data_IF_097010504615
#
_entry.id   IF_097010504615
#
_cell.length_a   1.000
_cell.length_b   1.000
_cell.length_c   1.000
_cell.angle_alpha   90.00
_cell.angle_beta   90.00
_cell.angle_gamma   90.00
#
_symmetry.space_group_name_H-M   'P 1'
#
loop_
_entity.id
_entity.type
_entity.pdbx_description
1 polymer ?
#
# COMPACT_ATOMS: atom_id res chain seq x y z
N UNK A 1 -22.86 16.71 -4.40
CA UNK A 1 -21.96 16.20 -3.47
C UNK A 1 -22.92 15.26 -3.14
N UNK A 2 -23.52 14.95 -2.28
CA UNK A 2 -23.61 13.86 -1.89
C UNK A 2 -23.90 12.76 -2.31
N UNK A 3 -24.80 12.69 -3.45
CA UNK A 3 -24.37 11.42 -4.19
C UNK A 3 -23.28 10.59 -4.52
N UNK A 4 -22.50 11.44 -4.82
CA UNK A 4 -20.57 11.20 -5.20
C UNK A 4 -19.98 10.71 -4.02
N UNK A 5 -20.37 11.03 -2.49
CA UNK A 5 -19.91 10.28 -1.50
C UNK A 5 -20.56 9.08 -1.06
N UNK A 6 -21.65 8.99 -1.56
CA UNK A 6 -22.74 7.67 -1.33
C UNK A 6 -22.19 6.34 -2.27
N UNK A 7 -21.94 7.22 -3.40
CA UNK A 7 -21.34 5.88 -4.38
C UNK A 7 -19.93 5.48 -4.19
N UNK A 8 -18.86 6.25 -3.34
CA UNK A 8 -17.54 6.22 -3.01
C UNK A 8 -17.64 5.20 -1.68
N UNK A 9 -18.71 5.80 -0.82
CA UNK A 9 -19.02 4.59 0.56
C UNK A 9 -19.42 3.29 -0.10
N UNK A 10 -20.41 3.39 -0.47
CA UNK A 10 -20.90 1.74 -1.48
C UNK A 10 -19.78 0.95 -2.10
N UNK A 11 -18.87 1.71 -3.02
CA UNK A 11 -17.60 1.00 -3.11
C UNK A 11 -16.74 0.49 -2.30
N UNK A 12 -16.47 1.55 -1.05
CA UNK A 12 -15.33 0.67 -0.10
C UNK A 12 -16.63 -0.60 0.53
N UNK A 13 -17.30 -0.19 0.58
CA UNK A 13 -17.83 -1.62 1.74
C UNK A 13 -18.28 -2.66 0.51
N UNK A 14 -17.99 -3.02 -0.75
CA UNK A 14 -18.32 -3.88 -1.52
C UNK A 14 -17.16 -4.65 -1.43
N UNK A 15 -15.91 -3.65 -1.12
CA UNK A 15 -14.47 -4.57 -1.32
C UNK A 15 -14.51 -4.75 0.13
N UNK A 16 -15.04 -4.13 1.47
CA UNK A 16 -15.23 -4.93 3.24
C UNK A 16 -16.15 -6.20 2.50
N UNK A 17 -16.84 -6.12 2.09
CA UNK A 17 -17.73 -7.94 1.80
C UNK A 17 -16.80 -8.18 0.67
N UNK A 18 -16.00 -8.17 0.07
CA UNK A 18 -15.13 -9.25 -0.08
C UNK A 18 -13.73 -9.44 0.65
N UNK A 19 -13.87 -8.89 1.67
CA UNK A 19 -12.38 -9.18 2.76
C UNK A 19 -12.15 -10.68 2.73
N UNK A 20 -12.48 -11.68 2.40
CA UNK A 20 -12.04 -13.31 2.19
C UNK A 20 -11.02 -13.27 0.81
N UNK A 21 -10.71 -12.18 -0.09
CA UNK A 21 -10.43 -12.91 -0.84
C UNK A 21 -9.97 -11.22 -1.55
N UNK A 22 -9.91 -9.92 -1.14
CA UNK A 22 -9.46 -9.07 -0.99
C UNK A 22 -8.65 -8.34 0.12
N UNK A 23 -7.82 -7.89 0.09
CA UNK A 23 -6.58 -7.23 1.14
C UNK A 23 -6.65 -5.65 0.63
N UNK A 24 -6.66 -4.78 1.64
CA UNK A 24 -6.61 -3.41 1.18
C UNK A 24 -5.31 -2.94 1.76
N UNK A 25 -4.08 -2.43 1.50
CA UNK A 25 -3.38 -1.92 2.61
C UNK A 25 -2.82 -0.09 1.56
N UNK A 26 -2.55 0.82 2.10
CA UNK A 26 -2.23 1.99 1.75
C UNK A 26 -1.17 2.44 2.37
N UNK A 27 0.49 2.93 1.53
CA UNK A 27 0.96 3.73 1.86
C UNK A 27 0.80 5.47 1.71
N UNK A 28 0.99 6.24 2.92
CA UNK A 28 0.49 7.51 2.57
C UNK A 28 1.72 8.49 3.24
N UNK A 29 1.96 9.34 2.17
CA UNK A 29 3.35 10.36 2.29
C UNK A 29 2.29 11.55 2.95
N UNK A 30 2.18 11.79 4.02
CA UNK A 30 1.63 13.21 4.45
C UNK A 30 1.69 14.96 4.16
N UNK A 31 3.33 14.90 4.29
CA UNK A 31 4.55 15.51 3.40
C UNK A 31 5.55 15.56 2.85
N UNK A 32 5.27 15.66 1.63
CA UNK A 32 6.56 15.42 0.56
C UNK A 32 7.32 16.10 0.45
N UNK A 33 7.56 17.09 1.20
CA UNK A 33 9.15 17.50 1.64
C UNK A 33 9.64 16.93 3.02
N UNK A 34 9.20 16.39 3.72
CA UNK A 34 9.83 15.51 4.46
C UNK A 34 11.55 15.28 4.18
N UNK A 35 12.44 15.28 5.20
CA UNK A 35 13.62 15.24 5.08
C UNK A 35 13.97 13.73 4.97
N UNK A 36 13.53 12.74 5.28
CA UNK A 36 13.52 11.54 4.92
C UNK A 36 12.96 10.90 3.71
N UNK A 37 12.38 11.62 2.86
CA UNK A 37 12.48 11.36 1.47
C UNK A 37 13.50 11.18 0.66
N UNK A 38 13.59 10.24 -0.03
CA UNK A 38 15.05 10.28 -0.78
C UNK A 38 15.12 10.94 -1.97
N UNK A 39 14.01 10.20 -2.93
CA UNK A 39 14.10 10.49 -3.93
C UNK A 39 12.51 11.30 -4.82
N UNK A 40 12.09 10.99 -4.09
CA UNK A 40 10.77 11.93 -4.13
C UNK A 40 9.34 10.30 -3.54
N UNK A 41 8.13 10.88 -3.01
CA UNK A 41 7.23 10.72 -2.29
C UNK A 41 6.52 9.40 -2.91
N UNK A 42 6.40 9.53 -3.95
CA UNK A 42 5.50 8.13 -4.66
C UNK A 42 6.94 7.27 -4.59
N UNK A 43 8.02 6.82 -5.46
CA UNK A 43 9.27 6.29 -5.37
C UNK A 43 9.45 5.81 -3.89
N UNK A 44 9.06 6.25 -3.02
CA UNK A 44 9.87 6.17 -1.54
C UNK A 44 8.13 5.09 -1.01
N UNK A 45 6.81 5.75 -1.48
CA UNK A 45 5.55 4.63 -0.86
C UNK A 45 5.74 3.44 -1.74
N UNK A 46 5.87 3.35 -2.69
CA UNK A 46 6.18 2.52 -3.71
C UNK A 46 6.98 1.45 -3.33
N UNK A 47 8.56 1.79 -2.48
CA UNK A 47 9.42 0.88 -1.91
C UNK A 47 8.98 0.25 -0.73
N UNK A 48 7.68 1.11 0.39
CA UNK A 48 7.50 0.39 1.43
C UNK A 48 6.65 -0.46 1.03
N UNK A 49 5.60 -0.15 0.33
CA UNK A 49 4.54 -1.12 -0.28
C UNK A 49 5.26 -2.81 -0.45
N UNK A 50 6.25 -2.47 -1.52
CA UNK A 50 6.97 -3.38 -2.19
C UNK A 50 8.26 -4.49 -0.56
N UNK A 51 8.56 -3.50 -0.07
CA UNK A 51 8.77 -4.46 1.22
C UNK A 51 7.84 -5.17 2.31
N UNK A 52 6.40 -4.42 2.17
CA UNK A 52 5.62 -4.71 2.96
C UNK A 52 4.63 -6.48 2.48
N UNK A 53 4.50 -5.94 0.66
CA UNK A 53 4.12 -7.40 -0.31
C UNK A 53 4.99 -8.51 0.30
N UNK A 54 6.75 -7.88 0.67
CA UNK A 54 7.85 -9.08 0.11
C UNK A 54 7.64 -9.91 1.29
N UNK A 55 7.32 -9.12 3.00
CA UNK A 55 7.07 -10.16 4.13
C UNK A 55 5.72 -10.63 4.39
N UNK A 56 4.97 -10.13 3.89
CA UNK A 56 3.70 -10.44 3.61
C UNK A 56 3.64 -11.97 2.95
N UNK A 57 4.28 -12.05 1.57
CA UNK A 57 3.89 -12.80 0.98
C UNK A 57 5.03 -14.61 1.60
N UNK A 58 6.16 -13.71 2.02
CA UNK A 58 6.62 -14.54 3.55
C UNK A 58 6.03 -15.47 4.14
N UNK A 59 5.05 -14.88 4.65
CA UNK A 59 4.08 -15.38 5.88
C UNK A 59 3.28 -16.16 5.12
N UNK A 60 2.75 -16.21 4.22
CA UNK A 60 1.91 -16.76 3.53
C UNK A 60 2.49 -18.31 3.41
N UNK A 61 1.42 -19.91 3.60
CA UNK A 61 1.36 -20.82 3.36
C UNK A 61 -0.20 -21.29 2.38
N UNK A 62 0.09 -21.62 1.61
CA UNK A 62 0.91 -21.87 0.42
C UNK A 62 1.83 -21.01 -0.30
N UNK A 63 3.05 -20.43 -0.61
CA UNK A 63 3.83 -19.73 -0.92
C UNK A 63 3.32 -19.00 -1.97
N UNK A 64 2.84 -17.86 -1.48
CA UNK A 64 2.15 -16.78 -2.98
C UNK A 64 2.47 -15.99 -3.62
N UNK A 65 2.25 -16.35 -5.08
CA UNK A 65 3.02 -15.70 -6.26
C UNK A 65 2.26 -14.25 -6.35
N UNK A 66 3.37 -13.07 -6.25
CA UNK A 66 3.03 -11.60 -6.68
C UNK A 66 3.19 -10.97 -7.89
N UNK A 67 2.09 -10.89 -8.54
CA UNK A 67 1.74 -10.05 -9.81
C UNK A 67 1.46 -8.69 -9.75
N UNK A 68 1.99 -7.91 -9.50
CA UNK A 68 2.11 -5.97 -9.69
C UNK A 68 1.15 -5.78 -11.22
N UNK A 69 0.39 -5.26 -11.07
CA UNK A 69 -0.88 -4.52 -11.68
C UNK A 69 -0.66 -2.63 -11.59
N UNK A 70 -0.25 -2.13 -11.76
CA UNK A 70 -0.08 -0.82 -11.69
C UNK A 70 -0.73 0.12 -12.40
N UNK A 71 -1.09 1.57 -12.01
CA UNK A 71 -1.74 2.40 -13.27
C UNK A 71 -0.26 2.95 -13.87
N UNK A 72 -1.14 2.91 -15.25
CA UNK A 72 0.20 3.70 -16.21
C UNK A 72 0.90 5.15 -15.76
N UNK A 73 0.85 5.92 -14.63
CA UNK A 73 1.39 7.08 -14.25
C UNK A 73 2.78 7.11 -14.35
N UNK A 74 3.57 6.02 -14.12
CA UNK A 74 4.69 5.94 -13.52
C UNK A 74 5.56 4.69 -14.23
N UNK A 75 5.20 4.02 -14.81
CA UNK A 75 5.46 2.96 -15.49
C UNK A 75 7.03 2.01 -15.63
N UNK A 76 8.29 3.53 -15.95
CA UNK A 76 9.64 3.02 -16.00
C UNK A 76 10.25 3.04 -14.25
N UNK A 77 8.90 3.84 -13.31
CA UNK A 77 9.74 3.83 -11.60
C UNK A 77 9.37 2.06 -11.37
N UNK A 78 7.80 2.55 -11.53
CA UNK A 78 7.65 1.04 -10.70
C UNK A 78 8.05 0.13 -11.64
N UNK A 79 8.54 -0.15 -12.70
CA UNK A 79 8.86 -1.27 -13.51
C UNK A 79 10.67 -1.49 -12.81
N UNK A 80 11.19 -0.40 -12.58
CA UNK A 80 13.21 -0.46 -12.13
C UNK A 80 12.80 -0.99 -10.03
N UNK A 81 11.91 0.07 -9.58
CA UNK A 81 11.88 -0.91 -8.41
C UNK A 81 11.76 -2.24 -8.59
N UNK A 82 10.36 -2.69 -8.79
CA UNK A 82 10.25 -4.16 -8.67
C UNK A 82 11.45 -4.99 -9.48
N UNK A 83 12.14 -4.68 -10.15
CA UNK A 83 13.59 -5.06 -10.93
C UNK A 83 14.46 -5.46 -10.05
N UNK A 84 14.37 -3.91 -9.11
CA UNK A 84 15.25 -4.02 -8.11
C UNK A 84 15.47 -4.74 -6.79
N UNK A 85 14.22 -5.02 -6.66
CA UNK A 85 13.10 -6.06 -5.30
C UNK A 85 13.58 -7.32 -5.53
N UNK A 86 13.04 -8.14 -7.00
CA UNK A 86 13.28 -9.18 -7.64
C UNK A 86 14.65 -9.62 -7.37
N UNK A 87 16.07 -8.89 -7.93
CA UNK A 87 17.62 -9.28 -7.57
C UNK A 87 18.15 -8.85 -6.11
N UNK A 88 17.89 -7.60 -5.16
CA UNK A 88 18.34 -7.36 -4.32
C UNK A 88 17.77 -6.36 -3.59
N UNK A 89 17.01 -7.39 -3.25
CA UNK A 89 15.95 -7.10 -1.38
C UNK A 89 16.73 -7.21 -0.05
N UNK A 90 16.87 -6.24 0.29
CA UNK A 90 17.69 -5.94 1.93
C UNK A 90 16.42 -6.35 3.27
N UNK A 91 16.53 -7.53 3.70
CA UNK A 91 15.35 -7.84 4.97
C UNK A 91 16.76 -7.52 5.52
N UNK A 92 15.77 -6.78 7.03
CA UNK A 92 16.65 -6.22 8.37
C UNK A 92 16.83 -7.89 8.70
N UNK A 93 18.03 -7.88 9.56
CA UNK A 93 18.19 -8.53 10.65
C UNK A 93 17.02 -8.84 11.34
N UNK A 94 16.57 -10.24 11.50
CA UNK A 94 15.76 -10.46 12.96
C UNK A 94 15.72 -10.02 13.93
N UNK A 95 17.81 -10.22 14.28
CA UNK A 95 17.90 -9.76 15.57
C UNK A 95 18.37 -8.19 15.79
N UNK A 96 18.75 -7.60 17.24
CA UNK A 96 19.20 -6.45 17.68
C UNK A 96 20.72 -6.80 16.72
N UNK A 97 21.19 -5.05 16.49
CA UNK A 97 22.74 -5.58 15.77
C UNK A 97 23.02 -6.32 14.66
N UNK A 98 22.15 -6.67 13.98
CA UNK A 98 22.52 -8.06 12.73
C UNK A 98 22.45 -7.20 11.58
N UNK A 99 22.94 -7.84 10.88
CA UNK A 99 23.40 -6.76 9.33
C UNK A 99 22.44 -7.54 8.40
N UNK A 100 21.99 -6.36 7.72
CA UNK A 100 20.71 -6.50 6.38
C UNK A 100 20.96 -7.83 5.82
N UNK A 101 20.53 -8.69 5.88
CA UNK A 101 20.95 -9.72 4.50
C UNK A 101 20.39 -9.46 3.29
N UNK A 102 20.79 -9.86 2.30
CA UNK A 102 20.71 -9.83 1.24
C UNK A 102 19.61 -10.68 0.37
N UNK A 103 18.50 -10.77 0.63
CA UNK A 103 16.97 -11.72 0.08
C UNK A 103 16.43 -11.10 -0.74
N UNK A 104 16.20 -11.81 -2.14
CA UNK A 104 15.84 -11.51 -3.10
C UNK A 104 14.09 -11.76 -3.26
N UNK A 105 13.46 -11.00 -3.71
CA UNK A 105 11.84 -11.13 -3.87
C UNK A 105 11.43 -12.40 -4.59
N UNK A 106 11.63 -13.33 -4.92
CA UNK A 106 11.55 -14.36 -6.18
C UNK A 106 10.07 -14.84 -6.20
N UNK A 107 9.52 -14.44 -5.26
CA UNK A 107 7.91 -14.19 -5.29
C UNK A 107 7.09 -13.20 -6.08
N UNK A 108 8.00 -11.83 -6.85
CA UNK A 108 7.61 -11.49 -7.88
C UNK A 108 8.00 -11.83 -9.17
N UNK A 109 7.14 -12.46 -9.43
CA UNK A 109 6.95 -13.37 -10.55
C UNK A 109 7.59 -12.66 -11.92
N UNK A 110 6.88 -11.52 -12.28
CA UNK A 110 7.16 -10.66 -13.20
C UNK A 110 7.31 -9.00 -13.53
N UNK A 111 7.59 -8.34 -14.46
CA UNK A 111 7.41 -7.39 -14.50
C UNK A 111 6.24 -6.50 -14.32
N UNK A 112 6.17 -5.52 -13.46
CA UNK A 112 4.79 -4.80 -13.81
C UNK A 112 3.12 -4.45 -15.09
N UNK A 113 2.54 -5.71 -14.94
CA UNK A 113 1.55 -5.40 -15.80
C UNK A 113 0.73 -3.79 -15.90
N UNK A 114 1.62 -2.82 -16.61
CA UNK A 114 0.64 -1.17 -16.34
C UNK A 114 -0.87 -1.16 -17.14
N UNK A 115 -1.68 -1.02 -16.58
CA UNK A 115 -3.00 -0.21 -16.81
C UNK A 115 -3.47 0.81 -16.91
N UNK A 116 -4.44 0.89 -17.67
CA UNK A 116 -5.12 2.43 -17.79
C UNK A 116 -6.17 2.30 -17.03
N UNK A 117 -6.30 3.30 -15.64
CA UNK A 117 -7.54 2.81 -14.40
C UNK A 117 -8.63 3.44 -15.36
N UNK A 118 -9.14 3.63 -16.73
CA UNK A 118 -10.01 3.69 -17.42
C UNK A 118 -10.81 2.70 -18.13
N UNK A 119 -10.38 1.68 -17.66
CA UNK A 119 -10.17 0.44 -18.52
C UNK A 119 -10.10 -0.96 -17.23
N UNK A 120 -10.08 -0.07 -15.82
CA UNK A 120 -9.86 -1.10 -14.58
C UNK A 120 -10.34 -0.98 -13.66
N UNK A 121 -11.59 -1.27 -13.34
CA UNK A 121 -11.86 -1.53 -12.27
C UNK A 121 -11.45 -1.61 -10.72
N UNK A 122 -10.49 -2.76 -10.99
CA UNK A 122 -9.70 -2.83 -9.55
C UNK A 122 -8.39 -1.85 -9.48
N UNK A 123 -8.48 -0.91 -10.86
CA UNK A 123 -7.69 0.67 -10.75
C UNK A 123 -7.99 1.46 -10.27
N UNK A 124 -9.40 1.91 -10.42
CA UNK A 124 -10.18 2.65 -10.07
C UNK A 124 -11.02 2.34 -8.40
N UNK A 125 -10.66 1.19 -8.27
CA UNK A 125 -11.01 0.95 -6.51
C UNK A 125 -9.60 0.93 -5.79
N UNK A 126 -8.30 1.10 -6.15
CA UNK A 126 -7.20 1.68 -5.87
C UNK A 126 -6.99 2.66 -5.15
N UNK A 127 -7.86 3.74 -6.46
CA UNK A 127 -7.40 4.67 -5.69
C UNK A 127 -8.77 5.39 -5.24
N UNK A 128 -9.93 4.83 -5.18
CA UNK A 128 -10.48 4.66 -3.77
C UNK A 128 -9.89 4.47 -2.42
N UNK A 129 -9.49 3.68 -2.17
CA UNK A 129 -8.40 3.47 -1.41
C UNK A 129 -8.18 3.88 -1.10
N UNK A 130 -6.85 4.62 -2.05
CA UNK A 130 -5.84 5.46 -1.60
C UNK A 130 -5.98 6.72 -1.21
N UNK A 131 -7.43 7.18 -1.72
CA UNK A 131 -7.99 8.40 -1.22
C UNK A 131 -8.23 8.46 0.01
N UNK A 132 -9.28 7.17 0.34
CA UNK A 132 -10.01 6.68 1.77
C UNK A 132 -8.43 7.09 2.58
N UNK A 133 -7.12 6.15 2.68
CA UNK A 133 -6.59 6.10 3.24
C UNK A 133 -5.91 8.13 3.77
N UNK A 134 -5.30 8.48 2.39
CA UNK A 134 -4.92 9.89 2.35
C UNK A 134 -6.09 10.64 3.39
N UNK A 135 -7.07 10.75 3.31
CA UNK A 135 -8.19 11.60 3.94
C UNK A 135 -8.14 11.03 5.40
N UNK A 136 -8.25 9.93 5.75
CA UNK A 136 -7.84 9.29 7.27
C UNK A 136 -6.64 9.77 7.83
N UNK A 137 -5.62 10.11 7.19
CA UNK A 137 -4.64 10.67 7.41
C UNK A 137 -4.32 12.33 7.65
N UNK A 138 -5.13 12.83 6.37
CA UNK A 138 -5.46 14.26 6.20
C UNK A 138 -6.45 14.69 5.76
N UNK A 139 -7.26 14.87 7.35
CA UNK A 139 -9.03 15.35 6.87
C UNK A 139 -9.23 16.61 6.05
N UNK A 140 -10.35 16.31 5.33
CA UNK A 140 -10.87 17.39 4.62
C UNK A 140 -12.43 17.58 4.83
N UNK A 141 -12.89 18.78 5.34
CA UNK A 141 -14.58 19.28 5.98
C UNK A 141 -15.44 18.74 5.19
N UNK A 142 -15.26 18.86 3.43
CA UNK A 142 -16.04 18.55 2.92
C UNK A 142 -16.37 16.78 2.88
N UNK A 143 -15.39 15.81 3.04
CA UNK A 143 -15.27 14.69 3.20
C UNK A 143 -15.92 14.27 4.22
N UNK A 144 -16.88 12.57 4.73
CA UNK A 144 -16.72 12.08 5.72
C UNK A 144 -15.43 11.80 6.12
N UNK A 145 -15.24 12.20 8.15
CA UNK A 145 -14.06 11.76 8.35
C UNK A 145 -13.48 10.18 8.36
N UNK A 146 -14.44 9.28 8.42
CA UNK A 146 -14.22 7.50 8.25
C UNK A 146 -14.60 7.11 7.29
N UNK A 147 -14.14 7.04 5.90
CA UNK A 147 -14.32 6.94 4.99
C UNK A 147 -13.44 5.30 4.41
N UNK A 148 -12.17 5.43 5.43
CA UNK A 148 -11.48 3.95 5.47
C UNK A 148 -12.16 2.74 6.58
N UNK A 149 -12.79 3.48 7.13
CA UNK A 149 -13.62 2.33 8.29
C UNK A 149 -14.55 1.59 7.50
N UNK A 150 -15.16 2.00 6.31
CA UNK A 150 -16.04 1.29 5.61
C UNK A 150 -15.42 0.17 4.80
N UNK A 151 -14.22 0.12 4.98
CA UNK A 151 -13.32 -1.44 4.23
C UNK A 151 -13.75 -2.33 5.30
N UNK A 152 -13.79 -2.23 6.19
CA UNK A 152 -13.69 -3.16 7.80
C UNK A 152 -12.62 -4.04 7.49
N UNK A 153 -12.65 -5.16 7.89
CA UNK A 153 -12.10 -6.45 7.68
C UNK A 153 -11.60 -6.59 6.47
N UNK A 154 -11.43 -6.01 5.43
CA UNK A 154 -10.68 -5.72 3.88
C UNK A 154 -9.46 -4.70 4.44
N UNK A 155 -9.38 -4.06 5.37
CA UNK A 155 -8.23 -3.31 5.73
C UNK A 155 -7.36 -4.02 6.61
N UNK A 156 -6.25 -4.18 6.15
CA UNK A 156 -4.90 -5.49 6.45
C UNK A 156 -4.60 -4.80 8.13
N UNK A 157 -5.02 -4.88 8.85
CA UNK A 157 -5.17 -5.05 10.12
C UNK A 157 -3.12 -5.48 10.39
N UNK A 158 -3.06 -6.46 9.92
CA UNK A 158 -1.23 -7.00 10.06
C UNK A 158 -0.57 -6.19 9.67
N UNK A 159 -0.59 -5.21 8.45
CA UNK A 159 0.24 -4.53 7.90
C UNK A 159 0.59 -3.81 8.99
N UNK A 160 0.26 -2.99 9.89
CA UNK A 160 1.01 -1.98 10.57
C UNK A 160 1.85 -3.18 11.66
N UNK A 161 1.94 -4.25 11.80
CA UNK A 161 2.45 -4.78 12.87
C UNK A 161 2.87 -4.22 14.07
N UNK A 162 4.19 -3.85 14.47
CA UNK A 162 4.14 -3.10 16.01
C UNK A 162 3.85 -1.45 15.77
N UNK A 163 3.31 -1.35 14.86
CA UNK A 163 3.48 0.29 15.01
C UNK A 163 2.26 0.57 15.86
N UNK A 164 2.52 2.21 16.29
CA UNK A 164 1.16 2.37 17.52
C UNK A 164 0.14 2.18 17.20
N UNK A 165 -0.73 2.14 18.50
CA UNK A 165 -2.01 2.06 17.88
C UNK A 165 -3.08 2.92 17.38
N UNK A 166 -2.30 4.23 16.96
CA UNK A 166 -2.77 5.22 16.43
C UNK A 166 -3.52 5.47 15.01
N UNK A 167 -2.51 4.31 14.31
CA UNK A 167 -2.91 4.49 12.92
C UNK A 167 -3.82 3.49 12.80
N UNK A 168 -4.93 4.14 11.56
CA UNK A 168 -6.07 3.47 11.27
C UNK A 168 -5.19 1.82 10.51
N UNK A 169 -6.14 0.49 10.62
CA UNK A 169 -5.70 -0.91 10.27
C UNK A 169 -5.30 -0.76 9.02
N UNK A 170 -4.44 -1.23 8.58
CA UNK A 170 -4.07 -1.44 6.67
C UNK A 170 -3.19 -0.15 6.54
N UNK A 171 -3.14 1.15 7.30
CA UNK A 171 -2.52 2.07 6.62
C UNK A 171 -1.12 2.81 7.07
N UNK A 172 -0.16 2.91 6.58
CA UNK A 172 1.04 2.90 6.44
C UNK A 172 1.52 4.63 6.38
N UNK A 173 1.94 5.32 7.25
CA UNK A 173 2.54 6.68 7.09
C UNK A 173 3.68 6.45 7.02
N UNK A 174 3.72 6.70 5.76
CA UNK A 174 5.72 6.93 5.88
C UNK A 174 6.25 8.81 5.11
N UNK A 175 6.85 9.27 6.14
CA UNK A 175 8.10 8.77 6.98
C UNK A 175 6.99 8.70 8.11
N UNK A 176 7.82 7.99 9.08
CA UNK A 176 6.98 8.05 10.80
C UNK A 176 7.11 9.56 11.36
N UNK A 177 6.22 9.70 11.75
CA UNK A 177 5.61 10.95 12.13
C UNK A 177 7.10 11.35 13.43
N UNK A 178 7.11 10.06 14.10
CA UNK A 178 7.69 10.26 15.14
C UNK A 178 9.40 9.96 15.61
N UNK A 179 10.20 10.04 14.26
CA UNK A 179 11.38 9.79 14.42
C UNK A 179 12.28 11.14 13.89
#
# INVERSE_FOLDING_TARGET
MRKRIGVYKSALRLLGDMAPVVQTIAVVAPDRHHPKIQENAIQDCWQVLLEWLERFSFKREPQTEVILVPDEGNPLTVRKLARRRRRFAYAPSAFPGGSSQKVPFPRLVEDPLHRNSRDSYFLQWADFVANAAFRTVIPRADLPPNLWGELGDAALAAANGQRPRNEPPGVIVWPDRRM
#
